data_IF_968097008825
#
_entry.id   IF_968097008825
#
_cell.length_a   1.000
_cell.length_b   1.000
_cell.length_c   1.000
_cell.angle_alpha   90.00
_cell.angle_beta   90.00
_cell.angle_gamma   90.00
#
_symmetry.space_group_name_H-M   'P 1'
#
loop_
_entity.id
_entity.type
_entity.pdbx_description
1 polymer ?
#
# COMPACT_ATOMS: atom_id res chain seq x y z
N UNK A 1 11.27 10.13 -12.44
CA UNK A 1 11.04 9.87 -13.90
C UNK A 1 11.51 10.56 -14.89
N UNK A 2 11.77 9.84 -15.42
CA UNK A 2 12.46 10.79 -17.08
C UNK A 2 11.33 12.10 -17.70
N UNK A 3 11.33 12.81 -17.66
CA UNK A 3 10.51 13.61 -17.86
C UNK A 3 10.75 13.44 -19.28
N UNK A 4 11.27 12.49 -20.26
CA UNK A 4 10.89 12.29 -21.78
C UNK A 4 10.05 11.22 -21.63
N UNK A 5 10.35 10.54 -20.60
CA UNK A 5 9.29 9.14 -21.16
C UNK A 5 7.74 9.44 -20.59
N UNK A 6 7.47 10.31 -19.69
CA UNK A 6 6.19 11.11 -19.67
C UNK A 6 5.54 11.33 -20.80
N UNK A 7 6.58 11.36 -21.99
CA UNK A 7 5.96 12.65 -23.52
C UNK A 7 6.05 11.61 -24.59
N UNK A 8 6.55 10.39 -24.47
CA UNK A 8 6.77 9.08 -25.36
C UNK A 8 5.56 9.61 -26.19
N UNK A 9 5.28 9.77 -27.36
CA UNK A 9 4.38 9.05 -28.27
C UNK A 9 3.84 7.63 -28.02
N UNK A 10 4.79 6.68 -27.74
CA UNK A 10 4.27 5.47 -27.10
C UNK A 10 3.13 5.81 -25.87
N UNK A 11 2.16 4.73 -25.91
CA UNK A 11 1.10 4.59 -24.74
C UNK A 11 1.53 4.33 -23.80
N UNK A 12 2.72 3.38 -23.72
CA UNK A 12 3.63 2.72 -22.69
C UNK A 12 4.62 3.61 -22.13
N UNK A 13 4.72 3.60 -20.87
CA UNK A 13 6.02 4.70 -20.44
C UNK A 13 7.54 3.74 -21.04
N UNK A 14 7.87 3.90 -21.40
CA UNK A 14 8.95 3.82 -21.50
C UNK A 14 10.01 3.27 -20.56
N UNK A 15 9.31 3.63 -19.38
CA UNK A 15 10.41 3.05 -17.82
C UNK A 15 10.01 1.69 -18.06
N UNK A 16 8.88 0.91 -18.61
CA UNK A 16 8.01 -0.25 -18.14
C UNK A 16 8.90 -0.85 -19.21
N UNK A 17 9.07 -0.70 -20.44
CA UNK A 17 9.80 -1.24 -21.73
C UNK A 17 11.56 -1.22 -21.47
N UNK A 18 11.92 -0.52 -20.29
CA UNK A 18 13.36 -0.54 -19.71
C UNK A 18 13.99 -1.89 -20.22
N UNK A 19 15.12 -2.41 -20.02
CA UNK A 19 15.81 -3.30 -19.76
C UNK A 19 16.00 -3.95 -18.44
N UNK A 20 16.07 -2.97 -17.58
CA UNK A 20 16.20 -2.69 -16.04
C UNK A 20 14.48 -3.12 -15.57
N UNK A 21 13.56 -2.73 -15.95
CA UNK A 21 12.26 -3.22 -15.49
C UNK A 21 12.00 -4.87 -15.78
N UNK A 22 12.89 -5.22 -17.26
CA UNK A 22 12.94 -6.60 -17.43
C UNK A 22 13.40 -7.95 -16.66
N UNK A 23 14.51 -7.06 -16.04
CA UNK A 23 15.60 -7.57 -14.97
C UNK A 23 15.00 -8.45 -13.86
N UNK A 24 14.34 -6.88 -13.07
CA UNK A 24 13.80 -6.73 -11.77
C UNK A 24 12.53 -7.61 -11.80
N UNK A 25 11.68 -7.70 -13.10
CA UNK A 25 10.62 -8.87 -13.09
C UNK A 25 11.37 -10.58 -13.36
N UNK A 26 12.24 -10.59 -13.95
CA UNK A 26 13.18 -11.89 -13.72
C UNK A 26 13.60 -12.48 -12.61
N UNK A 27 14.12 -11.36 -11.69
CA UNK A 27 15.28 -11.49 -10.40
C UNK A 27 13.98 -11.60 -9.40
N UNK A 28 12.59 -11.50 -9.50
CA UNK A 28 11.98 -11.85 -8.57
C UNK A 28 11.27 -13.34 -9.11
N UNK A 29 11.11 -13.31 -10.41
CA UNK A 29 10.69 -14.71 -10.47
C UNK A 29 11.52 -16.08 -10.21
N UNK A 30 12.83 -15.50 -10.49
CA UNK A 30 14.32 -16.34 -10.18
C UNK A 30 14.26 -16.98 -8.58
N UNK A 31 14.23 -15.66 -8.14
CA UNK A 31 13.97 -15.84 -6.34
C UNK A 31 12.49 -16.74 -5.66
N UNK A 32 11.62 -17.15 -6.18
CA UNK A 32 11.09 -17.49 -6.21
C UNK A 32 10.55 -19.05 -6.09
N UNK A 33 11.92 -19.36 -5.07
CA UNK A 33 11.86 -20.80 -4.90
C UNK A 33 10.75 -21.89 -3.72
N UNK A 34 10.00 -20.89 -2.91
CA UNK A 34 8.84 -21.80 -2.54
C UNK A 34 7.73 -20.84 -2.96
N UNK A 35 7.38 -20.71 -3.95
CA UNK A 35 6.10 -20.20 -4.24
C UNK A 35 5.38 -19.06 -3.68
N UNK A 36 6.14 -19.07 -2.55
CA UNK A 36 5.42 -17.68 -1.94
C UNK A 36 5.16 -16.76 -2.79
N UNK A 37 4.31 -15.61 -2.33
CA UNK A 37 4.30 -13.76 -3.12
C UNK A 37 4.12 -14.24 -4.51
N UNK A 38 4.00 -12.70 -5.08
CA UNK A 38 4.19 -12.38 -6.84
C UNK A 38 4.67 -11.10 -6.89
N UNK A 39 4.42 -10.99 -8.09
CA UNK A 39 4.27 -9.03 -8.94
C UNK A 39 3.46 -9.06 -8.87
N UNK A 40 2.76 -7.86 -8.20
CA UNK A 40 0.96 -7.21 -8.71
C UNK A 40 1.66 -5.84 -9.28
N UNK A 41 1.02 -5.69 -10.15
CA UNK A 41 0.90 -4.79 -11.29
C UNK A 41 -0.52 -3.63 -10.86
N UNK A 42 -0.02 -2.63 -10.35
CA UNK A 42 -1.15 -1.48 -10.06
C UNK A 42 -0.96 -0.50 -11.25
N UNK A 43 -2.16 -0.73 -11.69
CA UNK A 43 -2.57 0.64 -12.05
C UNK A 43 -4.09 1.48 -11.97
N UNK A 44 -3.50 2.68 -12.05
CA UNK A 44 -4.64 3.88 -11.84
C UNK A 44 -5.07 4.13 -12.98
N UNK A 45 -6.42 5.26 -12.91
CA UNK A 45 -7.43 5.28 -13.79
C UNK A 45 -6.02 5.66 -15.54
N UNK A 46 -4.91 6.68 -14.87
CA UNK A 46 -4.52 7.35 -16.13
C UNK A 46 -3.62 6.07 -16.71
N UNK A 47 -2.97 5.16 -15.59
CA UNK A 47 -2.41 3.92 -16.68
C UNK A 47 -3.13 2.82 -17.22
N UNK A 48 -4.70 2.94 -16.91
CA UNK A 48 -5.08 1.96 -17.77
C UNK A 48 -5.37 2.37 -19.17
N UNK A 49 -5.59 4.08 -19.57
CA UNK A 49 -5.36 4.72 -20.80
C UNK A 49 -4.53 4.38 -21.59
N UNK A 50 -2.32 4.08 -20.86
CA UNK A 50 -1.37 4.03 -21.37
C UNK A 50 -1.62 2.82 -22.00
N UNK A 51 -2.41 1.51 -21.41
CA UNK A 51 -2.11 0.26 -21.91
C UNK A 51 -1.31 -0.61 -20.96
N UNK A 52 -0.76 0.42 -19.71
CA UNK A 52 0.32 -0.51 -18.81
C UNK A 52 0.08 -1.91 -18.33
N UNK A 53 -1.11 -2.10 -17.94
CA UNK A 53 -1.37 -3.59 -17.58
C UNK A 53 -1.58 -4.41 -18.95
N UNK A 54 -1.87 -4.29 -20.14
CA UNK A 54 -1.56 -5.21 -21.11
C UNK A 54 -0.33 -4.99 -21.74
N UNK A 55 0.49 -4.14 -21.15
CA UNK A 55 2.44 -4.69 -21.29
C UNK A 55 2.79 -5.39 -20.30
N UNK A 56 2.19 -5.28 -19.27
CA UNK A 56 2.63 -5.83 -18.38
C UNK A 56 2.39 -7.28 -17.93
N UNK A 57 0.97 -7.62 -18.50
CA UNK A 57 0.67 -9.30 -18.40
C UNK A 57 1.53 -10.03 -19.76
N UNK A 58 1.30 -9.36 -21.23
CA UNK A 58 1.67 -9.49 -22.03
C UNK A 58 3.11 -9.91 -22.31
N UNK A 59 3.77 -9.30 -22.13
CA UNK A 59 5.42 -8.74 -22.20
C UNK A 59 6.44 -8.84 -21.47
N UNK A 60 5.77 -8.59 -19.88
CA UNK A 60 6.57 -8.94 -18.75
C UNK A 60 6.32 -10.44 -18.44
N UNK A 61 5.13 -10.86 -18.39
CA UNK A 61 5.03 -11.92 -17.50
C UNK A 61 3.92 -11.72 -16.33
N UNK A 62 3.69 -10.64 -16.10
CA UNK A 62 2.69 -10.21 -14.48
C UNK A 62 1.52 -11.45 -14.87
N UNK A 63 1.16 -11.89 -13.77
CA UNK A 63 0.26 -12.58 -13.37
C UNK A 63 -1.23 -12.07 -12.90
N UNK A 64 -0.86 -10.90 -11.60
CA UNK A 64 -1.54 -10.63 -10.90
C UNK A 64 -1.55 -9.14 -11.60
N UNK A 65 -2.93 -8.61 -11.51
CA UNK A 65 -3.26 -7.21 -11.73
C UNK A 65 -4.21 -6.50 -10.50
N UNK A 66 -3.93 -5.41 -10.02
CA UNK A 66 -4.78 -4.50 -9.07
C UNK A 66 -5.30 -3.44 -9.63
N UNK A 67 -6.55 -3.13 -9.84
CA UNK A 67 -7.33 -1.59 -10.24
C UNK A 67 -6.61 -1.13 -8.96
N UNK A 68 -6.64 0.53 -9.51
CA UNK A 68 -6.59 1.62 -8.07
C UNK A 68 -7.49 2.54 -8.19
N UNK A 69 -8.42 2.28 -7.48
CA UNK A 69 -9.94 3.74 -7.02
C UNK A 69 -9.34 4.50 -6.53
N UNK A 70 -8.17 4.32 -5.48
CA UNK A 70 -8.05 5.32 -4.36
C UNK A 70 -6.51 4.93 -3.48
N UNK A 71 -6.72 5.48 -2.71
CA UNK A 71 -5.76 5.35 -1.49
C UNK A 71 -5.99 6.14 -0.40
N UNK A 72 -5.64 6.05 1.01
CA UNK A 72 -6.13 6.74 2.29
C UNK A 72 -6.04 8.06 2.31
N UNK A 73 -5.27 8.95 1.61
CA UNK A 73 -5.61 10.08 1.76
C UNK A 73 -6.01 10.90 0.14
N UNK A 74 -6.25 9.77 -0.79
CA UNK A 74 -6.61 10.09 -1.74
C UNK A 74 -6.81 9.51 -2.78
N UNK A 75 -8.49 10.25 -3.19
CA UNK A 75 -9.25 9.55 -4.07
C UNK A 75 -9.75 10.08 -5.20
N UNK A 76 -8.89 11.45 -5.63
CA UNK A 76 -8.63 11.46 -7.11
C UNK A 76 -7.28 11.19 -7.65
N UNK A 77 -7.24 11.50 -8.93
CA UNK A 77 -5.68 10.98 -9.57
C UNK A 77 -4.47 12.09 -8.94
N UNK A 78 -4.67 12.13 -8.10
CA UNK A 78 -3.25 13.19 -7.97
C UNK A 78 -2.73 14.96 -7.85
N UNK A 79 -2.10 15.20 -7.48
CA UNK A 79 -1.76 16.59 -7.94
C UNK A 79 -0.10 16.58 -8.12
N UNK A 80 -0.26 17.55 -9.10
CA UNK A 80 1.57 17.44 -9.22
C UNK A 80 1.66 18.66 -9.71
N UNK A 81 2.56 19.11 -9.09
CA UNK A 81 3.29 20.75 -9.37
C UNK A 81 4.41 20.73 -10.81
N UNK A 82 4.26 21.37 -11.23
CA UNK A 82 4.78 21.84 -12.90
C UNK A 82 5.52 23.37 -13.13
N UNK A 83 6.58 23.51 -12.96
CA UNK A 83 7.69 24.31 -13.06
C UNK A 83 8.01 24.77 -14.79
N UNK A 84 7.56 24.35 -15.53
CA UNK A 84 7.27 25.19 -17.09
C UNK A 84 6.42 24.58 -18.45
N UNK A 85 5.95 25.93 -18.53
CA UNK A 85 4.49 26.38 -19.29
C UNK A 85 4.13 25.09 -20.24
N UNK A 86 5.32 25.24 -21.09
CA UNK A 86 4.96 24.66 -22.36
C UNK A 86 4.83 22.80 -21.71
N UNK A 87 5.55 22.05 -20.67
CA UNK A 87 5.03 21.10 -19.79
C UNK A 87 3.25 20.83 -19.57
N UNK A 88 3.30 22.45 -18.82
CA UNK A 88 1.35 22.39 -18.64
C UNK A 88 0.80 22.60 -19.61
N UNK A 89 0.69 22.83 -20.73
CA UNK A 89 0.02 22.88 -22.09
C UNK A 89 0.43 21.34 -22.42
N UNK A 90 1.19 20.98 -23.16
CA UNK A 90 1.36 19.96 -23.34
C UNK A 90 0.15 18.46 -22.38
N UNK A 91 0.02 18.58 -21.14
CA UNK A 91 -0.26 18.15 -20.52
C UNK A 91 -2.02 18.11 -20.42
N UNK A 92 -2.33 20.07 -20.29
CA UNK A 92 -3.55 19.96 -21.03
C UNK A 92 -4.06 19.45 -21.95
N UNK A 93 -3.33 19.58 -22.97
CA UNK A 93 -3.25 18.94 -24.41
C UNK A 93 -3.81 17.43 -24.70
N UNK A 94 -3.23 16.54 -23.39
CA UNK A 94 -3.70 15.57 -22.99
C UNK A 94 -4.64 15.34 -22.03
N UNK A 95 -5.40 16.47 -21.84
CA UNK A 95 -7.11 16.41 -21.12
C UNK A 95 -6.84 16.15 -19.99
N UNK A 96 -5.64 16.42 -18.86
CA UNK A 96 -5.51 16.68 -17.50
C UNK A 96 -6.15 17.95 -17.38
N UNK A 97 -6.50 18.24 -16.18
CA UNK A 97 -7.32 19.65 -15.46
C UNK A 97 -5.43 20.19 -15.68
N UNK A 98 -5.11 21.22 -15.69
CA UNK A 98 -3.74 22.24 -15.06
C UNK A 98 -5.16 23.51 -14.58
N UNK A 99 -3.92 23.59 -13.59
CA UNK A 99 -4.01 25.72 -13.21
C UNK A 99 -3.04 26.20 -12.76
N UNK A 100 -3.21 27.41 -12.89
CA UNK A 100 -4.02 28.16 -13.54
C UNK A 100 -3.89 27.67 -15.24
N UNK A 101 -4.94 27.58 -16.16
CA UNK A 101 -5.01 27.73 -17.33
C UNK A 101 -3.58 28.13 -18.14
N UNK A 102 -2.89 27.11 -18.55
CA UNK A 102 -1.25 27.51 -19.32
C UNK A 102 -1.73 27.85 -21.00
N UNK A 103 -3.04 28.13 -21.16
CA UNK A 103 -3.41 28.19 -22.46
C UNK A 103 -3.99 29.49 -22.29
N UNK A 104 -4.35 30.43 -21.67
CA UNK A 104 -5.08 32.08 -20.95
C UNK A 104 -3.44 32.85 -21.31
N UNK A 105 -3.70 33.90 -22.09
CA UNK A 105 -2.80 34.95 -22.67
C UNK A 105 -2.85 35.73 -21.34
N UNK A 106 -3.64 35.48 -19.94
CA UNK A 106 -2.78 36.50 -18.94
C UNK A 106 -2.33 35.48 -18.22
N UNK A 107 -2.33 34.41 -18.34
CA UNK A 107 -1.17 33.46 -17.43
C UNK A 107 0.04 33.12 -18.33
N UNK A 108 -0.36 33.23 -19.50
CA UNK A 108 0.96 33.25 -19.97
C UNK A 108 2.24 34.40 -19.42
N UNK A 109 1.51 35.69 -19.81
CA UNK A 109 1.97 37.08 -19.84
C UNK A 109 2.65 36.67 -18.06
N UNK A 110 1.49 36.27 -17.22
CA UNK A 110 2.04 35.77 -15.74
C UNK A 110 2.94 35.53 -15.87
N UNK A 111 3.28 34.21 -16.21
CA UNK A 111 4.64 33.45 -16.18
C UNK A 111 5.62 33.98 -16.48
N UNK A 112 5.71 34.47 -17.54
CA UNK A 112 6.95 35.04 -18.30
C UNK A 112 7.07 36.52 -17.32
N UNK A 113 6.66 37.02 -16.38
CA UNK A 113 6.64 38.10 -15.53
C UNK A 113 7.70 37.58 -14.55
N UNK A 114 7.24 36.14 -13.99
CA UNK A 114 7.82 35.58 -13.01
C UNK A 114 6.62 35.94 -12.10
N UNK A 115 5.45 36.26 -11.93
CA UNK A 115 4.49 36.16 -11.27
C UNK A 115 4.00 34.70 -10.88
N UNK A 116 3.92 33.57 -11.71
CA UNK A 116 3.05 32.41 -11.98
C UNK A 116 4.74 31.49 -11.94
N UNK A 117 4.94 30.85 -10.75
CA UNK A 117 6.13 30.16 -11.44
C UNK A 117 5.79 28.82 -11.11
N UNK A 118 4.70 28.24 -11.02
CA UNK A 118 4.10 26.70 -11.47
C UNK A 118 2.59 26.62 -11.67
N UNK A 119 2.37 25.42 -12.31
CA UNK A 119 1.10 24.68 -12.21
C UNK A 119 0.89 23.98 -11.55
N UNK A 120 -0.30 23.65 -11.11
CA UNK A 120 -1.10 22.49 -10.88
C UNK A 120 -1.30 21.00 -11.95
N UNK A 121 -0.97 19.99 -12.07
CA UNK A 121 -1.88 18.84 -13.01
C UNK A 121 -2.67 18.23 -12.08
N UNK A 122 -4.28 17.93 -12.25
CA UNK A 122 -4.65 16.77 -11.76
C UNK A 122 -5.06 15.86 -12.89
N UNK A 123 -5.30 14.90 -12.23
CA UNK A 123 -5.91 13.71 -12.72
C UNK A 123 -7.36 13.96 -13.10
N UNK A 124 -7.65 13.35 -14.27
CA UNK A 124 -9.55 13.26 -14.37
C UNK A 124 -9.52 12.36 -13.79
N UNK A 125 -10.94 12.94 -13.40
CA UNK A 125 -11.46 12.65 -12.12
C UNK A 125 -12.79 11.32 -13.17
N UNK A 126 -12.84 10.21 -13.16
CA UNK A 126 -13.67 9.31 -13.83
C UNK A 126 -14.49 9.02 -12.96
N UNK A 127 -16.02 8.80 -13.21
CA UNK A 127 -16.80 7.96 -12.74
C UNK A 127 -16.89 6.57 -13.05
N UNK A 128 -16.41 5.48 -11.55
CA UNK A 128 -16.47 4.13 -11.91
C UNK A 128 -17.86 3.56 -11.63
N UNK A 129 -18.32 3.32 -13.19
CA UNK A 129 -19.38 2.49 -13.05
C UNK A 129 -19.48 0.92 -12.78
N UNK A 130 -21.00 0.35 -12.41
CA UNK A 130 -20.12 -0.92 -12.37
C UNK A 130 -20.32 -2.10 -13.42
N UNK A 131 -20.83 -1.40 -14.26
CA UNK A 131 -20.97 -2.03 -15.83
C UNK A 131 -19.18 -1.97 -16.50
N UNK A 132 -18.75 -0.94 -16.14
CA UNK A 132 -17.60 -0.43 -16.48
C UNK A 132 -16.31 -1.42 -15.95
N UNK A 133 -16.86 -0.62 -14.24
CA UNK A 133 -16.17 -2.38 -13.74
C UNK A 133 -15.62 -3.69 -14.07
N UNK A 134 -17.11 -3.81 -13.99
CA UNK A 134 -17.26 -5.66 -14.39
C UNK A 134 -16.96 -5.70 -15.65
N UNK A 135 -16.85 -5.04 -16.46
CA UNK A 135 -15.93 -5.13 -17.89
C UNK A 135 -14.41 -4.83 -17.94
N UNK A 136 -14.09 -4.08 -17.26
CA UNK A 136 -12.72 -4.07 -16.87
C UNK A 136 -11.81 -5.05 -16.08
N UNK A 137 -12.47 -5.90 -15.34
CA UNK A 137 -12.38 -6.87 -14.82
C UNK A 137 -11.95 -7.96 -15.48
N UNK A 138 -13.30 -8.66 -16.57
CA UNK A 138 -12.83 -9.14 -17.40
C UNK A 138 -12.05 -8.83 -18.64
N UNK A 139 -11.87 -8.04 -19.13
CA UNK A 139 -10.62 -7.81 -19.97
C UNK A 139 -9.49 -7.86 -19.53
N UNK A 140 -9.29 -7.24 -18.22
CA UNK A 140 -7.79 -8.15 -17.47
C UNK A 140 -7.58 -9.99 -17.34
N UNK A 141 -8.75 -10.50 -17.18
CA UNK A 141 -8.96 -11.74 -17.38
C UNK A 141 -8.58 -12.36 -18.46
N UNK A 142 -8.98 -11.74 -19.79
CA UNK A 142 -9.07 -12.11 -20.72
C UNK A 142 -7.60 -11.77 -21.41
N UNK A 143 -7.10 -10.46 -20.96
CA UNK A 143 -5.41 -10.64 -21.56
C UNK A 143 -4.57 -11.68 -20.36
N UNK A 144 -4.60 -12.39 -19.79
CA UNK A 144 -3.71 -13.28 -19.14
C UNK A 144 -3.85 -13.25 -18.03
N UNK A 145 -4.59 -12.20 -17.03
CA UNK A 145 -4.53 -12.12 -15.51
C UNK A 145 -5.02 -13.35 -14.78
N UNK A 146 -4.13 -13.70 -14.36
CA UNK A 146 -4.13 -15.10 -13.15
C UNK A 146 -5.22 -15.09 -11.96
N UNK A 147 -4.99 -13.32 -11.38
CA UNK A 147 -5.51 -12.63 -10.52
C UNK A 147 -5.51 -11.52 -10.10
N UNK A 148 -6.58 -10.99 -10.11
CA UNK A 148 -7.33 -9.68 -9.92
C UNK A 148 -7.51 -8.84 -8.56
N UNK A 149 -7.19 -8.16 -8.12
CA UNK A 149 -7.38 -7.11 -7.00
C UNK A 149 -7.68 -5.80 -7.57
N UNK A 150 -8.53 -5.57 -6.12
CA UNK A 150 -8.84 -3.67 -6.01
C UNK A 150 -8.35 -3.55 -5.20
N UNK A 151 -7.81 -1.75 -5.44
CA UNK A 151 -7.34 -1.11 -3.89
C UNK A 151 -8.32 0.26 -4.03
N UNK A 152 -8.91 0.44 -2.43
CA UNK A 152 -9.17 1.59 -2.75
C UNK A 152 -9.43 2.23 -1.23
N UNK A 153 -9.35 3.29 -0.64
CA UNK A 153 -9.42 4.24 0.05
C UNK A 153 -10.59 4.25 1.08
N UNK A 154 -10.73 4.48 2.15
CA UNK A 154 -11.92 4.59 2.69
C UNK A 154 -12.46 5.80 2.94
N UNK A 155 -13.23 7.07 2.41
CA UNK A 155 -13.13 8.28 2.48
C UNK A 155 -14.91 8.23 3.13
N UNK A 156 -16.14 7.67 2.23
CA UNK A 156 -17.03 7.55 3.21
C UNK A 156 -18.04 6.13 2.82
N UNK A 157 -18.52 5.84 3.95
CA UNK A 157 -19.28 4.41 4.32
C UNK A 157 -19.59 3.69 3.05
N UNK A 158 -20.46 4.38 2.36
CA UNK A 158 -21.40 4.08 1.06
C UNK A 158 -20.44 3.92 0.03
N UNK A 159 -19.56 4.73 -0.22
CA UNK A 159 -18.00 4.45 -1.28
C UNK A 159 -17.54 2.92 -1.05
N UNK A 160 -17.16 2.64 0.34
CA UNK A 160 -16.52 1.85 0.95
C UNK A 160 -17.22 0.23 0.29
N UNK A 161 -18.62 0.74 0.82
CA UNK A 161 -20.15 -0.71 1.09
C UNK A 161 -19.77 -0.81 -0.78
N UNK A 162 -20.04 0.18 -1.95
CA UNK A 162 -19.82 -0.04 -2.71
C UNK A 162 -18.47 -0.31 -3.63
N UNK A 163 -17.60 -0.24 -3.27
CA UNK A 163 -16.38 -1.14 -3.98
C UNK A 163 -16.51 -2.31 -2.92
N UNK A 164 -16.77 -2.86 -1.85
CA UNK A 164 -17.22 -4.23 -1.41
C UNK A 164 -17.84 -4.93 -1.83
N UNK A 165 -19.37 -4.30 -2.39
CA UNK A 165 -20.10 -5.02 -3.14
C UNK A 165 -19.58 -5.36 -4.97
N UNK A 166 -18.70 -4.65 -5.44
CA UNK A 166 -18.44 -4.67 -6.78
C UNK A 166 -17.11 -5.37 -6.54
N UNK A 167 -16.36 -5.32 -5.56
CA UNK A 167 -15.29 -6.63 -5.21
C UNK A 167 -15.95 -8.16 -5.29
N UNK A 168 -17.30 -8.27 -4.62
CA UNK A 168 -17.72 -9.82 -4.53
C UNK A 168 -18.72 -9.75 -5.71
N UNK A 169 -19.29 -8.72 -6.51
CA UNK A 169 -19.78 -9.36 -7.81
C UNK A 169 -18.80 -9.64 -9.15
N UNK A 170 -17.90 -9.30 -9.34
CA UNK A 170 -16.41 -9.05 -10.15
C UNK A 170 -15.75 -10.56 -9.64
N UNK A 171 -16.14 -10.86 -8.37
CA UNK A 171 -15.11 -11.86 -7.78
C UNK A 171 -13.44 -11.93 -7.84
N UNK A 172 -13.40 -10.58 -6.99
CA UNK A 172 -12.09 -10.07 -7.29
C UNK A 172 -11.29 -10.89 -6.07
N UNK A 173 -10.13 -11.20 -6.23
CA UNK A 173 -9.37 -12.50 -5.39
C UNK A 173 -8.80 -11.58 -4.01
N UNK A 174 -8.48 -10.11 -4.40
CA UNK A 174 -8.37 -9.76 -3.23
C UNK A 174 -8.80 -7.97 -3.25
N UNK A 175 -9.21 -7.63 -2.11
CA UNK A 175 -9.59 -5.87 -2.01
C UNK A 175 -9.08 -5.56 -1.16
N UNK A 176 -7.98 -4.80 -1.46
CA UNK A 176 -6.80 -3.80 0.07
C UNK A 176 -7.45 -2.90 0.01
N UNK A 177 -7.74 -2.14 1.26
CA UNK A 177 -8.52 -0.54 1.84
C UNK A 177 -7.77 -0.06 2.51
N UNK A 178 -7.33 1.03 1.94
CA UNK A 178 -6.25 1.90 2.51
C UNK A 178 -6.66 2.92 3.72
N UNK A 179 -6.41 3.38 4.11
CA UNK A 179 -6.79 3.87 5.82
C UNK A 179 -6.56 5.56 5.27
N UNK A 180 -6.90 6.17 6.56
CA UNK A 180 -6.43 7.60 6.46
C UNK A 180 -4.93 7.57 6.69
N UNK A 181 -3.97 7.23 7.16
CA UNK A 181 -2.75 7.10 7.10
C UNK A 181 -2.12 6.61 5.85
N UNK A 182 -2.80 6.52 4.96
CA UNK A 182 -2.05 5.63 3.45
C UNK A 182 -1.62 7.04 2.80
N UNK A 183 -1.13 8.32 3.02
CA UNK A 183 -1.56 9.30 1.99
C UNK A 183 0.31 9.27 1.28
N UNK A 184 0.47 9.83 0.22
CA UNK A 184 1.28 10.06 -0.76
C UNK A 184 1.81 11.60 -0.91
N UNK A 185 2.84 11.31 -1.41
CA UNK A 185 3.44 13.04 -1.79
C UNK A 185 2.52 13.71 -2.77
N UNK A 186 1.75 13.20 -3.73
CA UNK A 186 0.87 13.51 -4.26
C UNK A 186 -0.36 13.69 -3.80
N UNK A 187 -0.72 13.24 -2.63
CA UNK A 187 -1.95 13.41 -2.40
C UNK A 187 -2.15 14.83 -1.50
N UNK A 188 -3.13 15.87 -1.99
CA UNK A 188 -3.34 17.41 -1.69
C UNK A 188 -3.30 17.27 -0.32
N UNK A 189 -2.56 18.20 0.32
CA UNK A 189 -2.25 18.32 1.52
C UNK A 189 -3.55 18.35 2.80
N UNK A 190 -4.61 18.60 2.23
CA UNK A 190 -5.87 18.60 3.05
C UNK A 190 -6.52 17.12 3.55
N UNK A 191 -6.57 16.39 2.36
CA UNK A 191 -6.79 14.99 2.24
C UNK A 191 -5.98 14.35 3.03
N UNK A 192 -4.08 14.28 3.05
CA UNK A 192 -4.06 13.83 4.25
C UNK A 192 -3.82 13.84 5.51
N UNK A 193 -4.52 15.30 6.51
CA UNK A 193 -4.61 15.36 7.46
C UNK A 193 -6.22 15.52 8.12
N UNK A 194 -6.66 15.46 7.07
CA UNK A 194 -8.11 15.67 7.47
C UNK A 194 -9.23 14.26 6.71
N UNK A 195 -8.94 14.34 5.67
CA UNK A 195 -9.35 13.40 4.86
C UNK A 195 -9.22 11.55 4.85
N UNK A 196 -10.33 10.95 5.16
CA UNK A 196 -10.42 9.57 4.92
C UNK A 196 -10.67 8.71 6.55
N UNK A 197 -11.25 7.61 6.61
CA UNK A 197 -11.30 7.49 7.72
C UNK A 197 -10.28 6.47 8.69
N UNK A 198 -10.03 6.39 9.81
CA UNK A 198 -9.04 6.06 10.29
C UNK A 198 -8.93 4.70 10.28
N UNK A 199 -8.08 3.30 10.56
CA UNK A 199 -8.10 2.98 10.64
C UNK A 199 -9.03 1.32 11.19
N UNK A 200 -9.09 1.94 12.49
CA UNK A 200 -9.87 0.87 12.83
C UNK A 200 -10.95 0.97 12.68
N UNK A 201 -12.00 2.31 12.40
CA UNK A 201 -13.30 2.18 11.85
C UNK A 201 -13.20 1.83 10.53
N UNK A 202 -11.99 2.38 9.73
CA UNK A 202 -12.55 1.26 8.51
C UNK A 202 -12.81 0.18 8.25
N UNK A 203 -11.41 -0.66 8.93
CA UNK A 203 -11.72 -1.98 9.18
C UNK A 203 -12.83 -2.67 10.01
N UNK A 204 -13.16 -1.71 11.01
CA UNK A 204 -15.06 -2.05 11.64
C UNK A 204 -15.90 -2.18 10.20
N UNK A 205 -15.92 -1.29 9.66
CA UNK A 205 -16.91 -0.79 8.56
C UNK A 205 -17.14 -2.03 7.01
N UNK A 206 -15.38 -2.30 7.15
CA UNK A 206 -15.38 -3.42 6.33
C UNK A 206 -15.75 -4.14 6.35
N UNK A 207 -15.28 -5.22 7.52
CA UNK A 207 -15.73 -6.44 7.83
C UNK A 207 -17.20 -6.10 8.21
N UNK A 208 -18.08 -5.33 8.45
CA UNK A 208 -19.34 -5.33 8.96
C UNK A 208 -20.02 -6.07 7.16
N UNK A 209 -19.30 -4.70 6.09
CA UNK A 209 -19.75 -5.35 5.14
C UNK A 209 -19.78 -6.58 4.54
N UNK A 210 -18.32 -6.78 4.77
CA UNK A 210 -18.19 -8.22 4.42
C UNK A 210 -19.00 -9.74 4.62
N UNK A 211 -19.44 -9.55 6.44
CA UNK A 211 -20.25 -9.93 6.75
C UNK A 211 -21.74 -10.29 6.44
N UNK A 212 -22.39 -8.43 6.05
CA UNK A 212 -23.83 -8.85 5.09
C UNK A 212 -23.27 -9.63 3.65
N UNK A 213 -22.60 -9.74 3.45
CA UNK A 213 -22.34 -10.40 2.24
C UNK A 213 -22.41 -12.05 2.37
N UNK A 214 -21.42 -11.90 3.24
CA UNK A 214 -21.25 -13.59 3.35
C UNK A 214 -22.61 -14.43 3.88
N UNK A 215 -23.15 -13.53 5.04
CA UNK A 215 -24.54 -14.07 5.76
C UNK A 215 -25.59 -14.73 4.76
N UNK A 216 -25.41 -14.02 3.26
CA UNK A 216 -26.64 -13.90 2.09
C UNK A 216 -25.75 -15.25 0.93
N UNK A 217 -24.67 -15.74 1.71
CA UNK A 217 -24.09 -16.69 0.39
C UNK A 217 -23.50 -16.04 -0.41
N UNK A 218 -23.19 -14.51 -0.59
CA UNK A 218 -22.30 -13.81 -1.52
C UNK A 218 -20.82 -14.42 -1.60
N UNK A 219 -20.10 -13.85 -2.71
CA UNK A 219 -18.49 -14.36 -2.89
C UNK A 219 -18.10 -13.13 -1.52
N UNK A 220 -17.19 -13.26 -1.02
CA UNK A 220 -16.29 -12.30 0.15
C UNK A 220 -14.80 -12.77 -0.44
N UNK A 221 -14.16 -11.16 -0.87
CA UNK A 221 -13.00 -11.25 -1.33
C UNK A 221 -11.98 -11.49 -0.22
N UNK A 222 -10.55 -12.10 -0.33
CA UNK A 222 -9.74 -11.81 0.42
C UNK A 222 -9.31 -10.20 1.19
N UNK A 223 -9.05 -9.86 2.32
CA UNK A 223 -8.78 -8.46 3.01
C UNK A 223 -7.63 -8.32 3.28
N UNK A 224 -6.83 -7.30 2.60
CA UNK A 224 -5.93 -6.31 2.62
C UNK A 224 -6.26 -4.80 3.36
N UNK A 225 -5.81 -4.91 4.30
CA UNK A 225 -5.83 -3.87 5.17
C UNK A 225 -4.44 -2.63 4.88
N UNK A 226 -4.40 -1.72 4.91
CA UNK A 226 -2.99 -0.45 4.40
C UNK A 226 -3.41 0.88 5.27
N UNK A 227 -2.43 1.62 5.57
CA UNK A 227 -3.01 3.06 5.82
C UNK A 227 -2.17 3.15 7.51
N UNK A 228 -1.32 3.37 7.89
CA UNK A 228 -0.81 3.60 8.98
C UNK A 228 -0.28 2.28 10.26
N UNK A 229 -0.20 1.37 9.09
CA UNK A 229 0.46 0.18 10.01
C UNK A 229 2.02 0.06 10.05
N UNK A 230 2.35 0.27 10.91
CA UNK A 230 4.31 0.42 10.71
C UNK A 230 4.97 -0.73 12.20
N UNK A 231 4.15 -1.57 13.02
CA UNK A 231 4.46 -2.00 13.86
C UNK A 231 3.79 -3.39 14.61
N UNK A 232 4.56 -4.23 14.93
CA UNK A 232 3.54 -5.71 14.70
C UNK A 232 2.73 -5.95 16.05
N UNK A 233 2.10 -4.98 16.72
CA UNK A 233 1.24 -5.00 17.56
C UNK A 233 0.02 -4.25 16.79
N UNK A 234 0.12 -3.55 15.64
CA UNK A 234 -0.73 -2.90 14.25
C UNK A 234 -1.12 -4.22 13.86
N UNK A 235 0.04 -5.10 13.40
CA UNK A 235 -0.08 -5.95 12.73
C UNK A 235 -1.16 -7.35 13.49
N UNK A 236 -1.00 -7.49 13.86
CA UNK A 236 -1.08 -8.89 15.65
C UNK A 236 -3.19 -7.70 15.53
N UNK A 237 -3.49 -6.92 16.11
CA UNK A 237 -4.83 -6.52 16.08
C UNK A 237 -5.55 -6.07 14.82
N UNK A 238 -4.89 -5.75 13.24
CA UNK A 238 -5.48 -5.89 12.22
C UNK A 238 -5.82 -7.02 11.56
N UNK A 239 -5.08 -8.23 11.91
CA UNK A 239 -5.98 -9.58 11.58
C UNK A 239 -7.02 -9.84 12.80
N UNK A 240 -6.82 -9.41 13.98
CA UNK A 240 -7.50 -10.03 15.22
C UNK A 240 -8.68 -9.27 15.20
N UNK A 241 -8.94 -7.94 14.59
CA UNK A 241 -10.27 -7.10 14.63
C UNK A 241 -10.78 -7.62 12.93
N UNK A 242 -9.82 -8.00 12.16
CA UNK A 242 -10.86 -8.12 10.87
C UNK A 242 -11.18 -9.74 10.53
N UNK A 243 -10.74 -10.89 11.36
CA UNK A 243 -10.64 -12.07 11.36
C UNK A 243 -12.64 -12.17 10.97
N UNK A 244 -12.90 -13.40 9.73
CA UNK A 244 -11.62 -14.02 9.04
C UNK A 244 -11.26 -13.32 7.71
N UNK A 245 -11.71 -12.09 7.68
CA UNK A 245 -11.15 -11.92 5.94
C UNK A 245 -10.15 -10.84 5.50
N UNK A 246 -9.07 -10.78 6.81
CA UNK A 246 -7.85 -10.08 6.86
C UNK A 246 -7.04 -11.13 6.46
N UNK A 247 -6.09 -11.20 5.53
CA UNK A 247 -4.96 -12.16 5.19
C UNK A 247 -3.73 -11.65 5.11
N UNK A 248 -3.76 -9.81 4.87
CA UNK A 248 -2.70 -9.11 4.60
C UNK A 248 -2.84 -7.96 5.37
N UNK A 249 -1.01 -7.38 5.87
CA UNK A 249 -1.54 -6.16 6.06
C UNK A 249 -0.23 -5.15 4.81
N UNK A 250 -0.94 -3.66 4.30
CA UNK A 250 -0.17 -3.27 3.65
C UNK A 250 1.21 -2.12 4.09
N UNK A 251 2.23 -2.13 4.26
CA UNK A 251 3.07 -1.18 4.18
C UNK A 251 3.69 -0.46 3.35
N UNK A 252 4.33 0.48 3.39
CA UNK A 252 4.75 1.19 2.46
C UNK A 252 5.57 1.92 2.98
N UNK A 253 6.00 3.36 4.27
CA UNK A 253 6.34 4.36 4.23
C UNK A 253 7.81 3.39 5.10
N UNK A 254 7.06 2.54 5.95
CA UNK A 254 8.10 2.05 7.45
C UNK A 254 8.77 1.61 7.07
N UNK A 255 9.28 0.61 6.13
CA UNK A 255 9.79 -0.29 5.45
C UNK A 255 10.86 0.71 4.61
N UNK A 256 10.62 1.91 3.64
CA UNK A 256 11.06 2.68 3.20
C UNK A 256 11.98 3.94 4.24
N UNK A 257 11.18 3.78 4.87
CA UNK A 257 12.25 5.08 6.69
C UNK A 257 13.27 3.60 6.80
N UNK A 258 13.28 2.93 7.30
CA UNK A 258 14.06 2.04 7.38
C UNK A 258 15.22 1.26 6.40
N UNK A 259 15.00 1.39 4.81
CA UNK A 259 15.61 1.41 4.11
C UNK A 259 16.45 2.77 4.38
N UNK A 260 15.93 4.24 4.33
CA UNK A 260 16.48 5.29 4.64
C UNK A 260 17.57 5.34 5.54
N UNK A 261 17.28 5.11 6.70
CA UNK A 261 17.83 5.00 8.04
C UNK A 261 19.12 4.19 7.95
N UNK A 262 19.27 3.12 7.15
CA UNK A 262 20.18 1.76 7.52
C UNK A 262 21.08 2.28 5.85
N UNK A 263 20.52 3.46 5.06
CA UNK A 263 21.87 3.92 3.63
C UNK A 263 22.10 4.65 5.03
N UNK A 264 22.06 5.99 5.82
CA UNK A 264 22.46 7.09 6.60
C UNK A 264 22.95 6.88 7.34
N UNK A 265 23.20 5.18 7.83
CA UNK A 265 24.25 4.89 8.61
C UNK A 265 25.00 4.37 8.12
N UNK A 266 25.32 3.72 6.80
CA UNK A 266 26.32 3.26 6.15
C UNK A 266 26.97 4.25 5.35
N UNK A 267 26.49 5.37 5.22
CA UNK A 267 27.30 6.60 4.45
C UNK A 267 28.11 7.23 5.84
N UNK A 268 27.90 7.28 7.16
CA UNK A 268 28.32 7.77 8.28
C UNK A 268 29.09 6.58 8.79
N UNK A 269 29.16 5.20 8.84
CA UNK A 269 29.94 4.31 8.83
C UNK A 269 31.32 4.83 7.81
N UNK A 270 31.05 4.80 6.57
CA UNK A 270 32.15 4.85 5.76
C UNK A 270 32.94 6.46 5.98
N UNK A 271 32.20 7.14 6.02
CA UNK A 271 33.01 8.84 6.60
C UNK A 271 33.32 8.80 7.57
N UNK A 272 33.29 7.33 9.09
CA UNK A 272 33.71 7.75 9.95
C UNK A 272 33.25 8.55 11.34
N UNK A 273 32.15 8.87 11.16
CA UNK A 273 30.98 10.17 11.72
C UNK A 273 29.96 9.62 11.92
N UNK A 274 29.99 8.09 12.76
CA UNK A 274 29.13 8.01 13.82
C UNK A 274 28.89 8.59 14.96
N UNK A 275 27.46 8.71 15.39
CA UNK A 275 27.06 9.03 16.13
C UNK A 275 26.69 8.17 17.79
N UNK A 276 27.23 9.05 18.70
CA UNK A 276 27.29 8.09 19.75
C UNK A 276 26.31 7.02 20.38
N UNK A 277 24.95 6.89 20.00
CA UNK A 277 24.35 5.73 20.06
C UNK A 277 24.64 4.24 18.78
N UNK A 278 25.49 5.08 17.42
CA UNK A 278 25.13 4.00 16.98
C UNK A 278 27.33 3.21 17.11
N UNK A 279 27.64 4.08 17.79
CA UNK A 279 29.36 4.31 17.60
C UNK A 279 29.05 3.04 19.06
N UNK A 280 28.43 3.38 19.60
CA UNK A 280 28.34 2.07 21.09
C UNK A 280 27.89 0.81 20.88
N UNK A 281 27.23 0.35 19.29
CA UNK A 281 27.34 -1.07 19.01
C UNK A 281 28.84 -0.91 17.97
N UNK A 282 29.89 -0.31 17.73
CA UNK A 282 30.44 -0.40 16.56
C UNK A 282 30.87 0.13 15.88
N UNK A 283 31.59 0.03 14.73
CA UNK A 283 32.08 0.79 13.99
C UNK A 283 31.69 -0.12 12.60
N UNK A 284 30.86 -1.22 12.44
CA UNK A 284 30.23 -1.78 11.06
C UNK A 284 29.40 -1.76 10.99
N UNK A 285 28.55 -2.18 9.85
CA UNK A 285 27.36 -2.52 9.54
C UNK A 285 26.87 -3.61 10.35
N UNK A 286 27.64 -4.74 10.70
CA UNK A 286 27.56 -5.86 10.89
C UNK A 286 27.23 -6.15 12.24
N UNK A 287 28.09 -4.67 13.24
CA UNK A 287 27.95 -4.57 14.49
C UNK A 287 26.37 -3.79 14.96
N UNK A 288 26.16 -3.28 13.90
CA UNK A 288 24.94 -1.95 14.15
C UNK A 288 23.75 -2.92 14.12
N UNK A 289 23.72 -4.02 12.56
CA UNK A 289 22.38 -4.76 12.23
C UNK A 289 22.48 -6.26 12.91
N UNK A 290 21.59 -6.67 14.08
CA UNK A 290 21.64 -7.76 14.69
C UNK A 290 21.37 -8.84 13.95
N UNK A 291 20.28 -9.07 12.84
CA UNK A 291 20.65 -9.64 11.50
C UNK A 291 20.90 -9.90 10.49
N UNK A 292 22.12 -9.21 10.53
CA UNK A 292 23.05 -8.94 9.39
C UNK A 292 23.78 -10.01 8.96
N UNK A 293 24.40 -11.21 10.06
CA UNK A 293 24.98 -12.27 9.90
C UNK A 293 23.82 -13.57 8.85
N UNK A 294 22.88 -13.16 9.86
CA UNK A 294 21.99 -14.34 8.59
C UNK A 294 21.19 -13.86 7.70
N UNK A 295 21.40 -12.79 7.15
CA UNK A 295 20.96 -12.32 5.63
C UNK A 295 22.48 -12.56 4.99
N UNK A 296 23.68 -12.62 5.65
CA UNK A 296 24.89 -12.92 5.03
C UNK A 296 24.72 -14.34 4.76
N UNK A 297 24.22 -15.23 5.50
CA UNK A 297 23.97 -16.66 5.23
C UNK A 297 23.61 -16.85 4.23
N UNK A 298 22.22 -15.99 4.08
CA UNK A 298 21.20 -16.23 3.10
C UNK A 298 21.91 -16.18 1.45
N UNK A 299 21.81 -14.41 1.44
CA UNK A 299 23.20 -13.91 0.24
C UNK A 299 24.17 -14.70 -0.13
N UNK A 300 25.14 -14.99 0.82
CA UNK A 300 26.39 -15.97 0.38
C UNK A 300 27.43 -14.48 -0.35
N UNK A 301 27.73 -14.67 -1.32
CA UNK A 301 28.65 -13.96 -2.22
C UNK A 301 28.24 -12.46 -2.53
N UNK A 302 26.66 -12.84 -3.06
CA UNK A 302 25.95 -11.61 -3.13
C UNK A 302 25.21 -10.48 -2.25
N UNK A 303 25.81 -10.94 -1.37
CA UNK A 303 25.75 -9.91 -0.11
C UNK A 303 26.34 -8.51 -0.55
N UNK A 304 27.69 -8.36 -1.18
CA UNK A 304 28.33 -7.71 -1.44
C UNK A 304 27.89 -6.44 -2.41
N UNK A 305 26.41 -7.26 -3.35
CA UNK A 305 25.71 -6.32 -4.12
C UNK A 305 24.59 -5.78 -3.39
N UNK A 306 24.54 -6.13 -2.01
CA UNK A 306 23.48 -5.64 -1.83
C UNK A 306 23.25 -4.46 -1.48
N UNK A 307 22.25 -3.27 -1.48
CA UNK A 307 22.70 -2.12 -1.35
C UNK A 307 22.33 -1.93 0.14
N UNK A 308 23.22 -0.73 1.14
CA UNK A 308 22.81 -0.82 2.47
C UNK A 308 21.02 -1.15 3.09
N UNK A 309 19.97 -0.25 2.34
CA UNK A 309 18.91 0.21 2.76
C UNK A 309 18.46 -1.34 2.60
N UNK A 310 18.48 -2.12 1.74
CA UNK A 310 18.23 -3.55 2.01
C UNK A 310 18.52 -4.31 3.44
N UNK A 311 19.27 -3.93 3.35
CA UNK A 311 20.00 -4.53 5.55
C UNK A 311 19.04 -3.90 6.14
N UNK A 312 18.44 -2.69 6.08
CA UNK A 312 17.73 -2.03 6.96
C UNK A 312 16.33 -2.25 6.93
N UNK A 313 15.69 -2.84 5.66
CA UNK A 313 14.73 -3.13 5.39
C UNK A 313 14.26 -4.85 6.40
N UNK A 314 15.59 -5.76 5.94
CA UNK A 314 15.66 -6.54 6.19
C UNK A 314 15.60 -7.22 7.53
N UNK A 315 16.38 -6.56 8.26
CA UNK A 315 16.42 -6.31 10.05
C UNK A 315 14.97 -5.50 10.16
N UNK A 316 14.30 -4.75 9.85
CA UNK A 316 12.72 -3.62 10.51
C UNK A 316 11.75 -5.22 10.36
N UNK A 317 11.48 -6.15 9.11
CA UNK A 317 10.79 -7.32 8.95
C UNK A 317 11.17 -8.35 9.46
N UNK A 318 12.04 -8.46 9.99
CA UNK A 318 12.80 -9.64 10.92
C UNK A 318 12.52 -9.36 12.27
N UNK A 319 12.40 -8.00 12.73
CA UNK A 319 12.05 -7.07 14.01
C UNK A 319 10.65 -7.38 14.19
N UNK A 320 10.19 -7.03 13.48
CA UNK A 320 8.11 -7.39 13.28
C UNK A 320 8.09 -8.59 13.72
N UNK A 321 8.35 -9.51 12.69
CA UNK A 321 8.40 -10.89 12.43
C UNK A 321 8.43 -11.47 14.25
N UNK A 322 9.58 -10.94 14.70
CA UNK A 322 9.68 -11.37 15.92
C UNK A 322 8.78 -11.13 16.92
N UNK A 323 8.50 -9.49 17.08
CA UNK A 323 7.60 -9.67 18.13
C UNK A 323 6.20 -9.88 17.70
N UNK A 324 5.60 -9.99 16.22
CA UNK A 324 4.57 -10.52 16.27
C UNK A 324 4.22 -12.21 16.39
N UNK A 325 5.53 -12.63 16.41
CA UNK A 325 5.61 -13.83 17.46
C UNK A 325 5.35 -14.33 18.72
N UNK A 326 5.80 -13.46 19.35
CA UNK A 326 6.02 -12.98 20.97
C UNK A 326 4.13 -12.43 20.97
N UNK A 327 3.57 -11.80 20.62
CA UNK A 327 2.38 -11.69 20.71
C UNK A 327 0.99 -12.83 20.56
N UNK A 328 1.57 -13.45 19.27
CA UNK A 328 1.06 -14.42 19.05
C UNK A 328 0.96 -15.81 19.76
N UNK A 329 2.38 -16.27 20.49
CA UNK A 329 2.61 -16.64 21.58
C UNK A 329 1.82 -16.62 23.11
N UNK A 330 1.61 -15.07 23.21
CA UNK A 330 1.19 -14.63 23.89
C UNK A 330 -0.47 -15.26 24.11
N UNK A 331 -1.00 -14.72 22.53
CA UNK A 331 -2.22 -15.29 22.68
C UNK A 331 -2.59 -16.79 22.41
N UNK A 332 -1.64 -17.79 22.28
CA UNK A 332 -1.04 -19.29 22.20
C UNK A 332 -1.73 -19.65 21.24
N UNK A 333 -1.74 -18.60 19.80
CA UNK A 333 -1.61 -18.64 18.72
C UNK A 333 -0.31 -18.99 17.97
N UNK A 334 -0.46 -20.24 17.03
CA UNK A 334 0.56 -20.18 16.09
C UNK A 334 0.77 -19.98 15.13
N UNK A 335 -0.41 -19.55 14.21
CA UNK A 335 -0.56 -19.13 13.00
C UNK A 335 -1.83 -18.13 12.96
N UNK A 336 -0.96 -17.00 12.42
CA UNK A 336 -2.16 -16.00 12.11
C UNK A 336 -3.24 -16.03 11.47
N UNK A 337 -4.06 -17.32 10.55
CA UNK A 337 -5.57 -17.75 10.05
C UNK A 337 -6.39 -18.01 11.62
N UNK A 338 -5.70 -17.91 12.67
CA UNK A 338 -6.81 -18.86 14.14
C UNK A 338 -6.63 -17.51 14.83
N UNK A 339 -6.01 -16.12 14.44
CA UNK A 339 -6.46 -15.16 15.30
C UNK A 339 -8.14 -15.17 15.01
N UNK A 340 -8.76 -14.36 16.03
CA UNK A 340 -9.81 -13.98 15.98
C UNK A 340 -10.17 -12.69 16.84
N UNK A 341 -11.33 -12.34 17.02
CA UNK A 341 -11.81 -11.20 17.47
C UNK A 341 -11.77 -11.35 19.16
N UNK A 342 -11.97 -12.52 19.81
CA UNK A 342 -11.37 -12.66 20.81
C UNK A 342 -10.05 -12.70 21.51
N UNK A 343 -9.02 -12.90 20.45
CA UNK A 343 -7.93 -11.99 21.30
C UNK A 343 -7.69 -10.62 21.15
N UNK A 344 -8.53 -10.04 21.56
CA UNK A 344 -7.99 -8.52 21.48
C UNK A 344 -9.54 -7.87 22.33
N UNK A 345 -9.35 -6.68 22.99
CA UNK A 345 -10.35 -6.67 23.85
C UNK A 345 -10.41 -4.91 23.89
N UNK A 346 -11.47 -4.43 23.69
CA UNK A 346 -11.81 -3.03 24.19
C UNK A 346 -10.90 -2.49 25.57
N UNK A 347 -10.57 -1.33 25.25
CA UNK A 347 -10.40 -0.74 27.23
C UNK A 347 -10.71 0.28 27.36
N UNK A 348 -12.16 0.65 26.52
CA UNK A 348 -13.36 1.70 27.16
C UNK A 348 -14.63 1.07 26.07
N UNK A 349 -15.96 1.81 26.73
CA UNK A 349 -17.00 0.97 26.05
C UNK A 349 -16.91 1.66 24.62
N UNK A 350 -16.73 3.04 24.49
CA UNK A 350 -16.89 3.75 23.08
C UNK A 350 -15.69 2.56 22.53
N UNK A 351 -14.76 2.02 22.65
CA UNK A 351 -14.39 1.29 21.56
C UNK A 351 -14.59 -0.24 21.48
N UNK A 352 -15.72 -0.40 22.39
CA UNK A 352 -16.27 -1.72 22.00
C UNK A 352 -17.38 -1.63 21.36
N UNK A 353 -18.05 -0.73 21.49
CA UNK A 353 -19.26 -0.02 20.91
C UNK A 353 -18.94 0.15 19.37
N UNK A 354 -17.74 0.82 19.31
CA UNK A 354 -17.18 0.99 17.64
C UNK A 354 -16.43 0.03 17.33
N UNK A 355 -16.29 -1.25 17.67
CA UNK A 355 -15.84 -2.34 17.34
C UNK A 355 -16.46 -3.54 17.12
N UNK A 356 -16.96 -3.75 17.92
CA UNK A 356 -18.03 -4.78 18.88
C UNK A 356 -17.12 -6.02 19.51
N UNK A 357 -15.83 -5.52 19.72
CA UNK A 357 -15.19 -6.32 20.79
C UNK A 357 -15.48 -6.45 22.49
N UNK A 358 -15.22 -7.28 22.75
CA UNK A 358 -15.75 -7.01 24.02
C UNK A 358 -15.09 -6.10 25.25
N UNK A 359 -15.78 -5.21 25.98
CA UNK A 359 -15.17 -4.40 27.09
C UNK A 359 -14.37 -5.30 27.96
N UNK A 360 -12.82 -4.82 27.99
CA UNK A 360 -12.30 -5.61 29.10
C UNK A 360 -12.74 -6.21 30.39
N UNK A 361 -13.56 -5.38 30.88
CA UNK A 361 -14.13 -5.79 32.75
C UNK A 361 -15.14 -6.73 32.23
N UNK A 362 -15.92 -7.12 30.82
CA UNK A 362 -16.92 -7.83 30.81
C UNK A 362 -16.44 -9.15 29.94
N UNK A 363 -15.24 -9.34 29.58
CA UNK A 363 -15.10 -10.37 29.53
C UNK A 363 -14.58 -11.77 30.68
N UNK A 364 -14.99 -13.10 30.34
CA UNK A 364 -14.58 -14.11 30.70
C UNK A 364 -15.39 -14.10 32.54
N UNK A 365 -16.48 -13.09 32.52
CA UNK A 365 -17.18 -13.05 33.77
C UNK A 365 -17.86 -14.46 34.23
N UNK A 366 -18.25 -15.18 33.75
CA UNK A 366 -19.12 -16.42 34.59
C UNK A 366 -18.09 -17.69 34.41
N UNK A 367 -16.95 -17.42 34.05
CA UNK A 367 -15.58 -18.05 34.07
C UNK A 367 -15.01 -17.94 35.56
N UNK A 368 -14.90 -16.44 35.73
CA UNK A 368 -14.16 -15.78 37.45
C UNK A 368 -15.30 -16.00 37.85
N UNK A 369 -16.77 -16.51 37.94
CA UNK A 369 -17.52 -16.46 38.75
C UNK A 369 -17.36 -17.64 39.22
N UNK A 370 -17.41 -18.96 38.13
CA UNK A 370 -17.15 -20.68 38.57
C UNK A 370 -15.69 -20.60 39.29
N UNK A 371 -14.65 -20.08 39.08
CA UNK A 371 -13.22 -20.52 39.52
C UNK A 371 -13.19 -19.53 40.74
N UNK A 372 -14.09 -18.87 41.22
CA UNK A 372 -13.98 -17.68 42.57
C UNK A 372 -14.77 -18.59 43.36
N UNK A 373 -15.84 -18.81 42.45
CA UNK A 373 -17.16 -19.36 44.18
C UNK A 373 -18.06 -18.43 44.01
#
# INVERSE_FOLDING_TARGET
>A
MDDEAEFSRDPVPQVLQSPEMRHRVRTFRDWQENGFGGIVLQENVEDSRLGIMKYGIQELGVTIAELKWGQGAKNIGGEVKIDKLAKAQRLKGRGYIVLPDPDDPNVQEAYERGAIKEFERHSRIGMVTEEGFMQRVQELRDMGAKYVFLKTGAYRPADLARAVKYASMAKIDVLTVDAAGGGTGMSPWRMMNEWGVPPIEMLTLTREYMDRLASRGEYVPDLVVAGGIAFEDQIFKAFALGAPYVKAVGMARAPICAAHVAKNIADRVKSGDLDKIHSAYGDKLNNIFVWFHELKSHLGPRMEELPAGGTGVYHYYMRLAQGLRQLMCGARKFGLEHLTRDDVFALTREAAELTGVKYVMDVDRDEVDKILG
#
